data_IF_944991750282
#
_entry.id   IF_944991750282
#
_cell.length_a   1.000
_cell.length_b   1.000
_cell.length_c   1.000
_cell.angle_alpha   90.00
_cell.angle_beta   90.00
_cell.angle_gamma   90.00
#
_symmetry.space_group_name_H-M   'P 1'
#
loop_
_entity.id
_entity.type
_entity.pdbx_description
1 polymer ?
#
# COMPACT_ATOMS: atom_id res chain seq x y z
N UNK A 1 27.49 -11.40 19.41
CA UNK A 1 28.81 -11.36 19.36
C UNK A 1 28.78 -9.72 18.94
N UNK A 2 29.39 -8.75 18.54
CA UNK A 2 29.47 -7.36 18.03
C UNK A 2 29.84 -7.65 16.79
N UNK A 3 29.34 -7.13 15.35
CA UNK A 3 29.32 -7.48 14.06
C UNK A 3 29.79 -6.25 13.72
N UNK A 4 30.46 -6.09 12.61
CA UNK A 4 30.81 -4.82 11.71
C UNK A 4 30.26 -4.68 10.56
N UNK A 5 30.22 -3.35 9.71
CA UNK A 5 30.11 -2.99 8.64
C UNK A 5 30.72 -4.04 7.65
N UNK A 6 30.27 -4.84 6.84
CA UNK A 6 31.31 -5.50 5.61
C UNK A 6 30.80 -7.31 5.83
N UNK A 7 30.44 -7.31 7.20
CA UNK A 7 30.61 -8.90 7.52
C UNK A 7 29.42 -9.48 7.00
N UNK A 8 29.30 -10.66 6.86
CA UNK A 8 28.48 -11.61 6.30
C UNK A 8 28.21 -13.05 7.39
N UNK A 9 27.05 -13.05 7.57
CA UNK A 9 26.36 -14.37 8.47
C UNK A 9 25.94 -15.05 7.65
N UNK A 10 25.69 -16.42 7.47
CA UNK A 10 24.50 -16.88 7.05
C UNK A 10 23.62 -17.37 7.60
N UNK A 11 22.10 -17.46 7.62
CA UNK A 11 20.97 -17.33 7.80
C UNK A 11 21.04 -18.77 8.61
N UNK A 12 20.99 -19.95 9.54
CA UNK A 12 20.41 -21.48 9.43
C UNK A 12 19.21 -21.15 10.07
N UNK A 13 18.60 -20.22 10.72
CA UNK A 13 17.06 -20.61 11.36
C UNK A 13 15.86 -20.35 10.14
N UNK A 14 14.89 -20.83 10.75
CA UNK A 14 13.29 -20.27 9.95
C UNK A 14 12.96 -18.92 10.11
N UNK A 15 13.57 -18.32 11.33
CA UNK A 15 13.15 -17.20 11.44
C UNK A 15 14.13 -16.02 12.41
N UNK A 16 14.51 -14.95 12.10
CA UNK A 16 15.27 -13.74 12.12
C UNK A 16 14.92 -12.79 12.07
N UNK A 17 15.41 -11.87 13.58
CA UNK A 17 14.72 -10.69 13.77
C UNK A 17 15.85 -9.78 13.45
N UNK A 18 15.46 -8.32 13.04
CA UNK A 18 16.54 -6.81 13.26
C UNK A 18 15.71 -6.31 13.77
N UNK A 19 16.30 -5.60 15.18
CA UNK A 19 15.76 -4.97 16.20
C UNK A 19 16.89 -3.51 16.77
N UNK A 20 15.69 -2.87 17.12
CA UNK A 20 16.67 -1.70 17.37
C UNK A 20 16.67 -1.54 19.34
N UNK A 21 17.17 -1.06 19.86
CA UNK A 21 17.25 -0.09 21.02
C UNK A 21 18.21 1.39 21.14
N UNK A 22 17.58 1.70 21.94
CA UNK A 22 17.68 3.40 22.55
C UNK A 22 18.22 3.96 23.69
N UNK A 23 18.64 4.75 24.50
CA UNK A 23 18.34 5.56 25.59
C UNK A 23 17.75 6.82 25.50
N UNK A 24 16.58 7.14 25.94
CA UNK A 24 16.11 8.72 25.99
C UNK A 24 16.99 9.37 26.28
N UNK A 25 17.61 10.38 25.34
CA UNK A 25 18.24 11.80 25.78
C UNK A 25 18.12 13.26 25.34
N UNK A 26 17.73 14.17 26.11
CA UNK A 26 17.85 15.27 26.04
C UNK A 26 15.93 15.56 25.32
N UNK A 27 15.79 16.30 23.88
CA UNK A 27 14.66 16.08 22.89
C UNK A 27 14.84 14.87 22.78
N UNK A 28 13.85 13.70 22.77
CA UNK A 28 13.57 12.50 22.65
C UNK A 28 13.74 12.60 21.15
N UNK A 29 14.70 11.30 20.80
CA UNK A 29 14.95 11.12 19.38
C UNK A 29 13.66 9.61 19.22
N UNK A 30 13.05 10.13 18.07
CA UNK A 30 12.30 9.28 17.35
C UNK A 30 12.86 8.07 16.38
N UNK A 31 13.35 7.02 17.03
CA UNK A 31 13.91 5.91 15.97
C UNK A 31 13.05 4.63 15.42
N UNK A 32 12.74 5.02 13.96
CA UNK A 32 11.98 3.85 13.49
C UNK A 32 12.64 2.88 12.75
N UNK A 33 12.63 1.55 12.72
CA UNK A 33 12.93 0.49 12.06
C UNK A 33 11.99 0.08 10.82
N UNK A 34 12.67 -0.05 9.58
CA UNK A 34 11.76 -0.10 8.60
C UNK A 34 12.37 -1.24 8.00
N UNK A 35 11.74 -1.55 7.22
CA UNK A 35 12.00 -3.58 6.22
C UNK A 35 11.35 -3.23 5.05
N UNK A 36 12.19 -2.86 4.15
CA UNK A 36 11.85 -3.07 2.47
C UNK A 36 12.15 -4.61 1.76
N UNK A 37 10.72 -5.01 1.27
CA UNK A 37 11.03 -6.37 0.42
C UNK A 37 11.34 -6.46 -1.66
N UNK A 38 12.28 -7.15 -1.16
CA UNK A 38 12.52 -6.61 -2.86
C UNK A 38 12.35 -7.89 -3.72
N UNK A 39 11.73 -8.62 -5.09
CA UNK A 39 12.04 -9.58 -5.72
C UNK A 39 13.12 -9.66 -6.11
N UNK A 40 13.41 -10.83 -6.98
CA UNK A 40 14.04 -11.48 -7.90
C UNK A 40 14.31 -10.61 -9.21
N UNK A 41 13.74 -9.82 -9.46
CA UNK A 41 13.94 -8.84 -10.50
C UNK A 41 14.49 -7.33 -9.98
N UNK A 42 14.44 -7.02 -8.47
CA UNK A 42 15.04 -6.25 -7.68
C UNK A 42 13.88 -4.91 -7.80
N UNK A 43 12.64 -5.53 -7.75
CA UNK A 43 11.80 -4.60 -7.32
C UNK A 43 11.35 -4.57 -6.35
N UNK A 44 10.87 -3.75 -5.98
CA UNK A 44 9.87 -3.43 -4.54
C UNK A 44 8.67 -3.35 -4.50
N UNK A 45 8.29 -4.53 -3.44
CA UNK A 45 7.10 -5.47 -3.50
C UNK A 45 6.04 -5.26 -2.52
N UNK A 46 6.81 -4.60 -1.19
CA UNK A 46 6.24 -4.61 -0.05
C UNK A 46 7.17 -3.86 1.25
N UNK A 47 6.78 -3.35 2.03
CA UNK A 47 7.50 -2.87 2.96
C UNK A 47 6.88 -2.95 4.34
N UNK A 48 7.72 -3.19 5.57
CA UNK A 48 7.03 -3.14 6.94
C UNK A 48 7.90 -2.05 7.57
N UNK A 49 7.23 -1.11 8.46
CA UNK A 49 7.30 -0.28 9.09
C UNK A 49 5.93 0.66 10.07
N UNK A 50 5.93 1.26 11.00
CA UNK A 50 5.27 1.58 11.59
C UNK A 50 3.49 1.92 11.22
N UNK A 51 3.46 1.99 10.19
CA UNK A 51 2.33 2.37 9.29
C UNK A 51 1.85 0.91 8.48
N UNK A 52 3.03 0.60 8.45
CA UNK A 52 2.44 -1.30 7.71
C UNK A 52 3.47 -1.70 8.93
N UNK A 53 2.39 -2.75 9.42
CA UNK A 53 2.78 -3.47 10.54
C UNK A 53 3.11 -5.60 10.05
N UNK A 54 2.46 -5.51 8.79
CA UNK A 54 2.75 -6.81 8.23
C UNK A 54 3.13 -6.63 6.68
N UNK A 55 3.62 -7.86 6.30
CA UNK A 55 4.43 -7.83 4.81
C UNK A 55 4.18 -9.26 4.71
N UNK A 56 3.89 -9.89 3.19
CA UNK A 56 4.32 -11.35 2.80
C UNK A 56 4.16 -11.95 3.78
N UNK A 57 2.63 -11.93 4.54
CA UNK A 57 2.37 -12.95 5.52
C UNK A 57 3.24 -13.56 6.25
N UNK A 58 4.51 -13.15 6.14
CA UNK A 58 5.75 -13.96 7.31
C UNK A 58 6.64 -12.68 8.15
N UNK A 59 6.72 -11.37 7.67
CA UNK A 59 6.99 -10.33 8.18
C UNK A 59 6.48 -9.77 8.93
N UNK A 60 6.86 -9.08 10.46
CA UNK A 60 5.92 -8.72 11.09
C UNK A 60 7.03 -7.40 12.03
N UNK A 61 6.17 -6.43 12.18
CA UNK A 61 7.19 -5.15 12.61
C UNK A 61 5.59 -5.23 14.76
N UNK A 62 6.74 -5.00 15.31
CA UNK A 62 6.31 -5.20 17.07
C UNK A 62 5.35 -3.36 17.04
N UNK A 63 6.10 -2.62 16.55
CA UNK A 63 4.88 -1.28 16.93
C UNK A 63 5.91 -0.13 16.80
N UNK A 64 5.64 1.05 17.28
CA UNK A 64 6.20 2.40 17.17
C UNK A 64 6.28 2.56 18.66
N UNK A 65 7.74 3.04 18.87
CA UNK A 65 8.08 3.22 20.30
C UNK A 65 8.95 4.76 19.68
N UNK A 66 8.48 5.63 20.48
CA UNK A 66 8.68 6.97 20.41
C UNK A 66 9.80 7.92 21.61
N UNK A 67 9.82 6.92 22.50
CA UNK A 67 10.77 7.74 23.27
C UNK A 67 12.12 7.25 24.24
N UNK A 68 12.38 5.96 23.49
CA UNK A 68 13.24 5.34 24.05
C UNK A 68 12.99 4.97 25.98
N UNK A 69 12.34 5.18 26.54
CA UNK A 69 11.58 5.05 27.46
C UNK A 69 11.73 3.54 28.11
N UNK A 70 11.31 2.41 27.61
CA UNK A 70 11.59 1.29 27.20
C UNK A 70 12.81 0.82 28.08
N UNK A 71 13.06 -0.04 28.59
CA UNK A 71 14.52 -0.94 28.71
C UNK A 71 13.94 -2.55 27.98
N UNK A 72 15.26 -2.66 26.90
CA UNK A 72 15.28 -3.65 26.28
C UNK A 72 15.26 -3.65 25.03
N UNK A 73 14.74 -4.12 23.78
CA UNK A 73 14.39 -4.33 22.28
C UNK A 73 13.34 -3.25 22.08
N UNK A 74 13.13 -1.89 21.89
CA UNK A 74 12.34 -0.62 21.45
C UNK A 74 11.02 -0.80 20.30
N UNK A 75 11.78 -1.18 19.25
CA UNK A 75 11.27 -1.98 18.01
C UNK A 75 11.87 -3.26 17.34
N UNK A 76 11.14 -3.96 17.31
CA UNK A 76 11.89 -5.33 16.08
C UNK A 76 10.80 -5.92 15.03
N UNK A 77 11.63 -6.27 13.95
CA UNK A 77 10.82 -6.93 12.96
C UNK A 77 11.02 -7.85 12.30
N UNK A 78 10.11 -8.86 13.20
CA UNK A 78 10.42 -10.29 12.31
C UNK A 78 10.42 -10.99 11.20
N UNK A 79 11.37 -11.64 10.37
CA UNK A 79 10.97 -12.00 9.16
C UNK A 79 11.34 -13.64 9.41
N UNK A 80 10.12 -14.56 9.12
CA UNK A 80 10.29 -15.80 9.11
C UNK A 80 10.73 -16.55 7.64
N UNK A 81 12.09 -16.17 7.33
CA UNK A 81 12.76 -17.32 6.64
C UNK A 81 12.38 -18.11 5.74
N UNK A 82 11.81 -19.23 6.09
CA UNK A 82 11.81 -20.54 5.81
C UNK A 82 10.07 -20.47 5.00
N UNK A 83 9.53 -19.43 5.34
CA UNK A 83 8.38 -19.43 4.58
C UNK A 83 7.90 -17.81 3.90
N UNK A 84 9.04 -17.72 3.93
CA UNK A 84 9.64 -16.68 2.70
C UNK A 84 8.91 -17.07 1.41
N UNK A 85 7.78 -16.18 0.42
CA UNK A 85 7.52 -16.31 -0.71
C UNK A 85 8.57 -17.01 -1.53
N UNK A 86 8.76 -17.57 -2.92
CA UNK A 86 9.92 -17.44 -3.73
C UNK A 86 10.38 -16.29 -4.62
N UNK A 87 9.82 -15.73 -5.11
CA UNK A 87 10.02 -14.72 -5.46
C UNK A 87 10.52 -13.38 -4.92
N UNK A 88 10.84 -13.67 -3.55
CA UNK A 88 11.29 -12.36 -2.44
C UNK A 88 12.89 -12.64 -2.58
N UNK A 89 13.57 -12.21 -2.94
CA UNK A 89 15.49 -11.97 -2.77
C UNK A 89 16.22 -11.47 -2.01
N UNK A 90 15.47 -9.88 -1.63
CA UNK A 90 15.82 -9.43 -0.70
C UNK A 90 15.09 -8.64 0.21
N UNK A 91 15.48 -8.38 1.70
CA UNK A 91 15.14 -7.68 2.41
C UNK A 91 16.07 -6.51 2.81
N UNK A 92 15.74 -5.24 2.51
CA UNK A 92 16.50 -4.34 3.34
C UNK A 92 16.01 -3.59 4.49
N UNK A 93 17.03 -3.59 5.79
CA UNK A 93 16.59 -3.04 6.58
C UNK A 93 16.81 -1.37 6.77
N UNK A 94 16.60 -0.50 7.36
CA UNK A 94 16.57 0.77 7.15
C UNK A 94 16.12 1.64 8.76
N UNK A 95 16.82 2.30 9.84
CA UNK A 95 16.88 3.28 10.77
C UNK A 95 17.20 4.30 10.42
N UNK A 96 16.10 5.22 11.07
CA UNK A 96 15.28 6.19 10.78
C UNK A 96 15.21 7.18 11.84
N UNK A 97 15.55 8.26 11.96
CA UNK A 97 15.39 9.30 13.10
C UNK A 97 13.97 10.13 12.35
N UNK A 98 13.00 9.29 12.45
CA UNK A 98 11.56 10.11 12.41
C UNK A 98 11.76 11.40 12.65
N UNK A 99 11.43 11.61 14.02
CA UNK A 99 11.47 13.01 14.85
C UNK A 99 12.44 13.38 15.58
N UNK A 100 12.38 14.54 16.25
CA UNK A 100 13.44 14.61 17.38
C UNK A 100 14.92 14.92 17.47
N UNK A 101 15.67 14.70 15.96
CA UNK A 101 17.05 14.98 15.83
C UNK A 101 17.88 13.89 14.42
N UNK A 102 18.40 13.82 14.76
CA UNK A 102 19.33 12.79 13.94
C UNK A 102 20.07 11.36 14.48
N UNK A 103 21.03 10.84 13.55
CA UNK A 103 21.35 9.74 14.22
C UNK A 103 22.32 9.80 15.23
N UNK A 104 22.95 10.86 15.36
CA UNK A 104 24.12 11.46 16.45
C UNK A 104 23.88 11.50 17.55
N UNK A 105 22.21 12.24 17.75
CA UNK A 105 21.77 12.04 18.81
C UNK A 105 21.26 11.01 19.72
N UNK A 106 21.09 10.61 18.89
CA UNK A 106 20.64 8.79 19.86
C UNK A 106 21.90 8.18 20.44
N UNK A 107 21.38 8.30 22.16
CA UNK A 107 22.11 7.79 23.19
C UNK A 107 22.09 6.00 22.93
N UNK A 108 23.25 5.43 23.21
CA UNK A 108 23.47 3.89 23.29
C UNK A 108 22.29 3.41 21.85
N UNK A 109 22.50 3.67 21.15
CA UNK A 109 21.92 3.04 20.03
C UNK A 109 22.24 2.00 19.49
N UNK A 110 21.66 0.77 19.50
CA UNK A 110 22.05 -0.62 19.08
C UNK A 110 21.23 -1.49 18.33
N UNK A 111 21.26 -1.72 17.06
CA UNK A 111 20.75 -2.68 16.33
C UNK A 111 20.98 -4.50 17.00
N UNK A 112 19.94 -4.79 16.68
CA UNK A 112 19.98 -6.61 17.14
C UNK A 112 20.12 -7.63 16.36
N UNK A 113 20.42 -8.70 16.06
CA UNK A 113 19.95 -10.36 14.96
C UNK A 113 19.93 -10.53 15.87
N UNK A 114 18.58 -11.16 15.92
CA UNK A 114 18.14 -12.08 16.44
C UNK A 114 17.75 -13.55 15.82
N UNK A 115 17.54 -14.69 16.46
CA UNK A 115 17.00 -15.96 15.89
C UNK A 115 16.35 -16.46 16.46
N UNK A 116 15.31 -16.95 16.10
CA UNK A 116 13.68 -17.80 16.46
C UNK A 116 13.12 -17.14 17.99
N UNK A 117 13.90 -16.56 18.68
CA UNK A 117 13.20 -15.96 19.85
C UNK A 117 13.97 -14.61 20.19
N UNK A 118 13.51 -13.88 21.04
CA UNK A 118 14.05 -12.30 21.18
C UNK A 118 15.49 -12.67 22.28
N UNK A 119 15.37 -13.91 22.98
CA UNK A 119 16.74 -14.01 23.99
C UNK A 119 17.73 -14.53 23.46
N UNK A 120 17.57 -14.91 22.06
CA UNK A 120 18.63 -15.80 21.21
C UNK A 120 19.04 -14.88 20.76
N UNK A 121 19.98 -13.35 20.73
CA UNK A 121 20.75 -12.37 19.96
C UNK A 121 22.11 -13.01 19.05
N UNK A 122 22.31 -13.15 18.54
CA UNK A 122 23.24 -13.82 17.29
C UNK A 122 24.72 -12.58 16.78
N UNK A 123 23.85 -10.99 16.84
CA UNK A 123 25.08 -10.50 16.62
C UNK A 123 24.25 -9.00 17.22
N UNK A 124 25.00 -7.89 17.33
CA UNK A 124 24.68 -6.37 17.79
C UNK A 124 25.98 -5.68 16.72
N UNK A 125 25.35 -4.40 16.56
CA UNK A 125 26.06 -3.54 15.66
C UNK A 125 25.39 -2.19 16.63
N UNK A 126 26.50 -1.33 17.01
CA UNK A 126 26.27 -0.06 17.20
C UNK A 126 25.85 1.16 16.35
N UNK A 127 24.36 1.92 16.65
CA UNK A 127 24.09 2.63 15.37
C UNK A 127 25.37 3.71 14.99
N UNK A 128 25.67 4.18 14.04
CA UNK A 128 26.25 5.36 13.60
C UNK A 128 26.04 6.05 14.23
N UNK A 129 27.22 7.34 14.81
CA UNK A 129 26.75 8.43 15.29
C UNK A 129 27.23 9.87 13.65
N UNK A 130 25.54 9.63 13.22
CA UNK A 130 25.93 10.11 12.07
C UNK A 130 25.42 11.27 11.67
N UNK A 131 25.60 12.75 11.04
CA UNK A 131 25.50 13.52 10.67
C UNK A 131 23.53 13.63 10.12
N UNK A 132 23.49 12.85 9.27
CA UNK A 132 22.59 12.01 8.70
C UNK A 132 21.43 11.30 9.81
N UNK A 133 20.02 11.49 8.72
CA UNK A 133 18.76 11.27 9.50
C UNK A 133 18.30 9.41 9.40
N UNK A 134 18.95 8.99 8.39
CA UNK A 134 18.60 7.45 7.79
C UNK A 134 19.65 6.97 7.34
N UNK A 135 19.95 5.58 8.06
CA UNK A 135 20.92 4.82 7.31
C UNK A 135 20.72 3.30 6.70
N UNK A 136 20.78 2.68 5.67
CA UNK A 136 20.35 0.97 5.33
C UNK A 136 21.67 0.22 5.95
N UNK A 137 21.26 -0.48 7.45
CA UNK A 137 22.27 -1.24 8.26
C UNK A 137 22.37 -2.66 8.13
N UNK A 138 21.44 -3.11 7.24
CA UNK A 138 21.16 -4.70 7.23
C UNK A 138 20.58 -5.31 6.20
N UNK A 139 21.53 -5.89 5.44
CA UNK A 139 20.31 -6.64 3.98
C UNK A 139 20.48 -8.33 4.88
N UNK A 140 19.34 -8.78 4.16
CA UNK A 140 18.80 -10.37 4.13
C UNK A 140 18.65 -10.77 2.57
N UNK A 141 19.89 -10.94 1.89
CA UNK A 141 20.23 -12.17 0.78
C UNK A 141 19.98 -13.23 0.79
N UNK A 142 18.54 -13.84 0.07
CA UNK A 142 18.61 -15.08 -0.80
C UNK A 142 19.65 -15.67 -1.81
N UNK A 143 20.33 -16.82 -1.56
CA UNK A 143 21.12 -16.86 -2.56
C UNK A 143 20.77 -18.67 -2.52
N UNK A 144 21.63 -19.16 -3.49
CA UNK A 144 21.34 -20.63 -3.53
C UNK A 144 21.60 -21.41 -2.67
N UNK A 145 22.41 -20.75 -1.92
CA UNK A 145 22.86 -21.86 -0.36
C UNK A 145 21.92 -21.48 0.74
N UNK A 146 20.82 -20.61 0.16
CA UNK A 146 20.58 -20.24 1.62
C UNK A 146 19.87 -18.99 1.66
N UNK A 147 19.95 -18.63 2.94
CA UNK A 147 19.68 -16.64 3.04
C UNK A 147 20.93 -16.45 4.18
N UNK A 148 21.53 -15.46 3.12
CA UNK A 148 22.77 -14.55 4.17
C UNK A 148 22.71 -13.23 4.62
N UNK A 149 23.04 -12.84 5.77
CA UNK A 149 22.96 -11.70 6.13
C UNK A 149 24.18 -10.72 6.35
N UNK A 150 24.01 -9.76 5.20
CA UNK A 150 25.24 -8.61 5.44
C UNK A 150 24.88 -7.18 6.16
N UNK A 151 26.11 -7.21 6.99
CA UNK A 151 25.93 -5.52 7.74
C UNK A 151 26.23 -4.92 6.70
N UNK A 152 25.55 -3.95 6.37
CA UNK A 152 25.74 -2.12 5.81
C UNK A 152 25.31 -1.08 6.32
N UNK A 153 26.55 -0.16 6.10
CA UNK A 153 26.77 1.25 6.69
C UNK A 153 26.67 2.03 5.50
N UNK A 154 25.63 2.26 5.12
CA UNK A 154 25.37 2.85 4.03
C UNK A 154 24.39 4.34 4.31
N UNK A 155 25.06 5.41 4.66
CA UNK A 155 24.29 6.65 5.13
C UNK A 155 23.44 7.21 4.15
N UNK A 156 22.63 7.35 4.53
CA UNK A 156 21.63 8.48 3.19
C UNK A 156 21.65 10.16 3.36
N UNK A 157 21.93 10.41 2.88
CA UNK A 157 22.50 12.01 2.98
C UNK A 157 21.11 12.98 3.38
N UNK A 158 19.69 12.50 3.04
CA UNK A 158 18.58 13.56 3.62
C UNK A 158 17.13 12.31 3.25
N UNK A 159 16.70 12.49 4.68
CA UNK A 159 15.01 11.11 4.77
C UNK A 159 14.86 11.37 6.03
N UNK A 160 13.88 10.66 6.28
CA UNK A 160 13.23 10.21 7.79
C UNK A 160 12.97 9.12 7.50
N UNK A 161 12.35 8.69 6.41
CA UNK A 161 11.75 7.00 5.94
C UNK A 161 12.24 6.65 4.63
N UNK A 162 12.48 5.19 4.65
CA UNK A 162 13.19 4.54 3.42
C UNK A 162 12.74 4.59 1.96
N UNK A 163 11.47 5.56 1.86
CA UNK A 163 10.91 6.27 0.93
C UNK A 163 11.90 7.11 0.08
N UNK A 164 12.87 7.80 0.78
CA UNK A 164 13.67 9.37 0.84
C UNK A 164 15.20 8.54 0.29
N UNK A 165 15.44 7.52 0.50
CA UNK A 165 16.59 7.06 0.39
C UNK A 165 16.42 5.75 -0.60
N UNK A 166 15.15 5.88 -1.43
CA UNK A 166 15.19 4.82 -2.77
C UNK A 166 16.34 5.02 -3.92
N UNK A 167 16.94 6.54 -4.13
CA UNK A 167 17.85 6.10 -4.69
C UNK A 167 18.71 7.61 -4.24
N UNK A 168 19.65 7.78 -4.55
CA UNK A 168 20.92 6.34 -5.19
C UNK A 168 21.18 5.21 -4.43
N UNK A 169 21.04 5.56 -2.62
CA UNK A 169 21.35 4.69 -1.61
C UNK A 169 20.84 3.39 -2.22
N UNK A 170 19.52 3.34 -1.51
CA UNK A 170 18.82 1.89 -1.74
C UNK A 170 19.04 1.10 -2.94
N UNK A 171 18.63 1.91 -4.06
CA UNK A 171 18.95 1.77 -5.25
C UNK A 171 20.53 0.95 -5.61
N UNK A 172 21.17 1.56 -5.38
CA UNK A 172 22.65 0.62 -5.81
C UNK A 172 22.68 -0.40 -4.82
N UNK A 173 22.08 -0.29 -3.67
CA UNK A 173 22.70 -1.88 -2.92
C UNK A 173 21.77 -2.52 -3.68
N UNK A 174 20.89 -2.78 -3.60
CA UNK A 174 19.68 -3.44 -4.78
C UNK A 174 20.44 -3.94 -6.12
N UNK A 175 21.00 -2.77 -6.74
CA UNK A 175 21.88 -2.97 -8.06
C UNK A 175 22.94 -4.31 -7.62
N UNK A 176 23.79 -3.73 -6.38
CA UNK A 176 25.28 -4.61 -6.41
C UNK A 176 24.69 -6.02 -6.19
N UNK A 177 23.35 -6.51 -5.61
CA UNK A 177 22.57 -7.60 -5.56
C UNK A 177 22.06 -8.50 -6.53
N UNK A 178 21.28 -7.17 -7.89
CA UNK A 178 20.43 -7.77 -8.76
C UNK A 178 21.26 -6.52 -9.74
N UNK A 179 21.85 -6.68 -10.37
CA UNK A 179 21.97 -6.16 -11.62
C UNK A 179 21.10 -5.40 -12.57
N UNK A 180 19.73 -6.21 -13.02
CA UNK A 180 19.14 -6.10 -13.61
C UNK A 180 17.80 -4.91 -13.41
N UNK A 181 18.18 -4.97 -11.51
CA UNK A 181 17.15 -3.94 -10.96
C UNK A 181 16.67 -2.79 -11.71
N UNK A 182 15.55 -2.19 -12.14
CA UNK A 182 15.62 -0.82 -12.29
C UNK A 182 16.27 0.00 -12.25
N UNK A 183 16.65 0.92 -13.07
CA UNK A 183 17.07 1.87 -12.90
C UNK A 183 16.84 3.32 -12.09
N UNK A 184 15.29 3.44 -11.70
CA UNK A 184 14.57 4.27 -10.77
C UNK A 184 14.21 3.02 -10.37
N UNK A 185 14.49 3.10 -8.85
CA UNK A 185 13.42 2.00 -7.81
C UNK A 185 12.31 3.64 -7.43
N UNK A 186 10.87 2.42 -7.91
CA UNK A 186 9.36 3.11 -7.61
C UNK A 186 9.43 1.63 -6.25
N UNK A 187 8.28 2.41 -5.36
CA UNK A 187 7.58 1.37 -4.69
C UNK A 187 6.03 1.31 -5.17
N UNK A 188 5.62 0.45 -5.91
CA UNK A 188 4.52 0.10 -6.48
C UNK A 188 3.83 -0.75 -5.50
N UNK A 189 3.39 -0.29 -4.22
CA UNK A 189 2.10 -0.82 -3.33
C UNK A 189 1.17 -1.04 -4.39
N UNK A 190 0.77 -2.45 -4.96
CA UNK A 190 -0.69 -2.40 -5.39
C UNK A 190 -1.29 -2.45 -3.84
N UNK A 191 -2.47 -1.62 -3.85
CA UNK A 191 -2.67 -1.28 -2.37
C UNK A 191 -3.41 -2.32 -2.25
N UNK A 192 -3.86 -2.89 -1.49
CA UNK A 192 -5.07 -3.36 -0.88
C UNK A 192 -5.88 -2.99 -0.18
N UNK A 193 -6.97 -3.26 -0.01
CA UNK A 193 -8.21 -2.66 0.53
C UNK A 193 -7.76 -1.97 1.85
N UNK A 194 -7.55 -1.14 2.33
CA UNK A 194 -7.27 -0.68 3.91
C UNK A 194 -5.92 -0.29 4.41
N UNK A 195 -5.29 -1.02 3.45
CA UNK A 195 -3.26 -0.56 3.33
C UNK A 195 -3.16 1.19 3.34
N UNK A 196 -2.24 1.82 4.13
CA UNK A 196 -1.48 2.74 5.07
C UNK A 196 -0.32 3.04 4.28
N UNK A 197 -0.23 3.90 3.25
CA UNK A 197 1.38 4.26 3.03
C UNK A 197 1.81 5.81 2.92
N UNK A 198 2.74 5.87 3.91
CA UNK A 198 3.08 7.93 3.78
C UNK A 198 3.94 7.97 2.23
N UNK A 199 3.56 9.20 2.20
CA UNK A 199 3.61 9.44 0.92
C UNK A 199 5.32 10.78 1.43
N UNK A 200 6.29 10.13 0.23
CA UNK A 200 7.76 10.85 0.36
C UNK A 200 7.53 12.40 0.23
N UNK A 201 8.36 13.18 1.30
CA UNK A 201 8.11 14.54 0.88
C UNK A 201 9.11 15.06 -0.57
N UNK A 202 9.77 14.42 -1.09
CA UNK A 202 10.17 14.34 -2.70
C UNK A 202 9.98 13.79 -3.71
N UNK A 203 9.81 14.87 -4.88
CA UNK A 203 9.61 14.57 -5.96
C UNK A 203 8.17 14.64 -6.56
N UNK A 204 7.88 13.69 -7.28
CA UNK A 204 6.33 13.18 -7.98
C UNK A 204 5.36 13.22 -6.89
N UNK A 205 5.37 12.92 -6.17
CA UNK A 205 4.43 12.38 -4.65
C UNK A 205 4.25 13.51 -4.18
N UNK A 206 4.41 14.89 -4.47
CA UNK A 206 4.01 16.15 -3.82
C UNK A 206 2.50 16.37 -4.77
N UNK A 207 2.27 15.66 -5.60
CA UNK A 207 1.19 15.49 -6.25
C UNK A 207 0.16 14.47 -6.39
N UNK A 208 -0.90 14.59 -6.08
CA UNK A 208 -2.00 12.76 -5.99
C UNK A 208 -3.37 13.14 -7.08
N UNK A 209 -3.46 12.72 -7.74
CA UNK A 209 -4.37 12.54 -8.86
C UNK A 209 -5.47 11.49 -8.43
N UNK A 210 -6.41 11.65 -8.12
CA UNK A 210 -7.91 10.83 -8.35
C UNK A 210 -8.30 10.61 -9.93
N UNK A 211 -8.39 9.66 -10.32
CA UNK A 211 -9.17 9.54 -11.73
C UNK A 211 -10.15 8.11 -11.78
N UNK A 212 -11.10 8.50 -12.65
CA UNK A 212 -12.11 8.20 -12.85
C UNK A 212 -12.79 8.16 -14.34
N UNK A 213 -12.63 6.69 -14.64
CA UNK A 213 -13.05 6.33 -15.97
C UNK A 213 -14.34 5.61 -16.12
N UNK A 214 -14.86 5.64 -17.24
CA UNK A 214 -16.19 4.37 -17.58
C UNK A 214 -16.45 4.43 -19.14
N UNK A 215 -16.89 3.09 -19.15
CA UNK A 215 -17.73 3.43 -20.70
C UNK A 215 -19.23 3.51 -20.36
N UNK A 216 -19.78 3.95 -21.49
CA UNK A 216 -21.19 3.73 -21.63
C UNK A 216 -21.82 3.00 -22.57
N UNK A 217 -22.57 2.21 -22.55
CA UNK A 217 -23.41 0.98 -23.63
C UNK A 217 -24.59 1.90 -23.58
N UNK A 218 -25.18 2.89 -24.35
CA UNK A 218 -26.55 3.31 -24.37
C UNK A 218 -26.52 4.23 -23.84
N UNK A 219 -27.66 5.21 -23.19
CA UNK A 219 -28.54 6.32 -22.21
C UNK A 219 -26.97 6.30 -21.42
N UNK A 220 -26.48 8.33 -21.65
CA UNK A 220 -25.51 8.62 -20.85
C UNK A 220 -25.35 7.87 -19.74
N UNK A 221 -24.77 7.21 -19.23
CA UNK A 221 -24.29 7.82 -17.21
C UNK A 221 -23.61 8.29 -16.65
N UNK A 222 -23.65 9.28 -15.57
CA UNK A 222 -23.27 10.31 -15.12
C UNK A 222 -22.29 9.69 -13.95
N UNK A 223 -21.14 9.91 -13.91
CA UNK A 223 -20.46 9.60 -12.89
C UNK A 223 -19.32 10.64 -12.23
N UNK A 224 -19.21 10.96 -10.73
CA UNK A 224 -18.65 11.80 -10.28
C UNK A 224 -17.63 11.48 -9.49
N UNK A 225 -16.42 11.99 -9.91
CA UNK A 225 -15.64 11.86 -8.49
C UNK A 225 -15.62 13.56 -8.07
N UNK A 226 -15.42 13.33 -6.62
CA UNK A 226 -15.21 14.45 -5.08
C UNK A 226 -14.36 13.82 -4.47
N UNK A 227 -13.94 15.42 -4.08
CA UNK A 227 -12.95 15.91 -2.95
C UNK A 227 -13.53 16.43 -1.82
N UNK A 228 -13.38 15.43 -0.60
CA UNK A 228 -14.33 16.21 0.40
C UNK A 228 -12.67 16.32 1.78
N UNK A 229 -12.64 17.99 1.97
CA UNK A 229 -11.57 18.12 3.03
C UNK A 229 -12.32 18.39 4.26
N UNK A 230 -11.07 17.90 5.24
CA UNK A 230 -11.52 17.74 6.71
C UNK A 230 -10.01 18.45 7.64
N UNK A 231 -10.97 18.96 8.59
CA UNK A 231 -9.53 19.72 9.54
C UNK A 231 -9.13 18.81 10.52
N UNK A 232 -8.41 19.00 11.39
CA UNK A 232 -7.75 17.67 12.87
C UNK A 232 -9.03 17.32 13.34
N UNK A 233 -10.10 18.15 13.79
CA UNK A 233 -11.47 17.74 14.62
C UNK A 233 -12.59 17.45 14.07
N UNK A 234 -11.93 16.87 12.41
CA UNK A 234 -12.91 15.92 11.46
C UNK A 234 -13.94 16.88 11.35
N UNK A 235 -14.21 18.21 11.51
CA UNK A 235 -14.99 19.19 10.43
C UNK A 235 -14.77 19.25 9.13
N UNK A 236 -15.88 19.83 8.10
CA UNK A 236 -15.97 20.03 6.78
C UNK A 236 -15.13 21.33 6.61
N UNK A 237 -13.89 21.32 6.23
CA UNK A 237 -13.30 22.78 5.38
C UNK A 237 -14.30 22.94 4.47
N UNK A 238 -14.15 22.22 3.57
CA UNK A 238 -14.42 22.35 1.89
C UNK A 238 -14.44 21.22 1.12
N UNK A 239 -15.00 21.54 -0.04
CA UNK A 239 -15.16 20.48 -1.11
C UNK A 239 -14.86 20.35 -2.62
N UNK A 240 -14.27 19.72 -3.63
CA UNK A 240 -14.43 20.03 -4.93
C UNK A 240 -14.84 18.92 -5.54
N UNK A 241 -15.69 19.45 -6.61
CA UNK A 241 -16.92 18.22 -7.16
C UNK A 241 -16.95 19.28 -8.44
N UNK A 242 -18.06 18.42 -9.51
CA UNK A 242 -18.57 19.14 -10.84
C UNK A 242 -19.01 20.53 -10.55
N UNK A 243 -19.61 20.98 -9.16
CA UNK A 243 -20.15 21.91 -8.87
C UNK A 243 -19.15 23.42 -7.73
N UNK A 244 -18.21 22.68 -7.61
CA UNK A 244 -16.64 23.22 -7.70
C UNK A 244 -15.48 22.86 -7.81
N UNK A 245 -14.84 23.67 -8.88
CA UNK A 245 -14.02 22.67 -9.43
C UNK A 245 -12.23 22.87 -9.23
N UNK A 246 -12.51 24.16 -8.00
CA UNK A 246 -11.35 24.34 -7.77
C UNK A 246 -11.43 24.57 -5.87
N UNK A 247 -10.47 24.22 -5.04
CA UNK A 247 -10.20 24.57 -3.75
C UNK A 247 -8.90 23.92 -3.17
N UNK A 248 -8.48 24.22 -2.14
CA UNK A 248 -7.73 23.57 -1.06
C UNK A 248 -6.82 23.15 -1.61
N UNK A 249 -6.24 23.79 -2.97
CA UNK A 249 -4.72 22.92 -3.57
C UNK A 249 -5.34 21.86 -4.89
N UNK A 250 -6.69 21.49 -4.63
CA UNK A 250 -6.86 20.86 -5.25
C UNK A 250 -7.84 21.29 -6.80
N UNK A 251 -7.83 20.68 -7.33
CA UNK A 251 -8.34 20.97 -9.05
C UNK A 251 -8.89 20.01 -10.17
N UNK A 252 -10.45 19.83 -9.98
CA UNK A 252 -11.05 19.34 -11.02
C UNK A 252 -10.94 19.47 -12.77
N UNK A 253 -11.16 18.22 -13.09
CA UNK A 253 -11.14 18.61 -14.86
C UNK A 253 -12.21 19.18 -15.80
N UNK A 254 -13.39 19.28 -14.70
CA UNK A 254 -14.27 19.57 -15.73
C UNK A 254 -15.29 17.96 -15.41
N UNK A 255 -16.91 18.39 -15.42
CA UNK A 255 -18.15 17.72 -15.23
C UNK A 255 -17.89 16.84 -16.88
N UNK A 256 -17.74 14.96 -16.41
CA UNK A 256 -17.88 14.57 -17.66
C UNK A 256 -19.17 13.54 -17.67
N UNK A 257 -20.08 14.13 -18.23
CA UNK A 257 -21.60 13.53 -18.16
C UNK A 257 -22.12 12.06 -18.88
N UNK A 258 -20.82 11.80 -19.91
CA UNK A 258 -21.02 10.60 -20.96
C UNK A 258 -19.84 9.31 -20.44
N UNK A 259 -18.91 9.62 -20.34
CA UNK A 259 -17.72 9.00 -20.34
C UNK A 259 -17.14 8.50 -22.06
N UNK A 260 -16.90 10.03 -22.18
CA UNK A 260 -16.77 9.88 -23.60
C UNK A 260 -15.52 10.25 -23.83
N UNK A 261 -14.50 9.26 -23.88
CA UNK A 261 -13.00 9.50 -23.97
C UNK A 261 -11.85 8.44 -23.98
N UNK A 262 -10.56 8.55 -23.73
CA UNK A 262 -9.95 7.27 -23.51
C UNK A 262 -8.94 7.23 -22.10
N UNK A 263 -9.31 6.74 -21.36
CA UNK A 263 -8.81 7.11 -19.96
C UNK A 263 -9.27 7.26 -18.99
N UNK A 264 -9.30 8.51 -18.64
CA UNK A 264 -9.82 8.87 -16.96
C UNK A 264 -10.53 10.01 -17.55
N UNK A 265 -12.20 9.73 -17.61
CA UNK A 265 -13.52 10.88 -18.23
C UNK A 265 -13.45 11.75 -17.22
N UNK A 266 -12.83 11.82 -16.02
CA UNK A 266 -12.66 12.91 -14.61
C UNK A 266 -11.80 12.87 -13.52
N UNK A 267 -10.83 13.99 -13.53
CA UNK A 267 -10.08 13.85 -12.52
C UNK A 267 -10.02 15.09 -11.81
N UNK A 268 -9.51 14.60 -10.66
CA UNK A 268 -9.32 15.54 -8.94
C UNK A 268 -7.71 15.42 -9.04
N UNK A 269 -6.83 16.27 -9.23
CA UNK A 269 -5.68 16.67 -8.89
C UNK A 269 -5.60 17.38 -7.78
N UNK A 270 -4.57 16.92 -7.08
CA UNK A 270 -4.05 17.39 -5.77
C UNK A 270 -2.44 17.83 -5.33
N UNK A 271 -2.41 19.12 -5.24
CA UNK A 271 -0.96 19.67 -5.19
C UNK A 271 -0.76 20.19 -3.27
N UNK A 272 -0.31 18.80 -3.09
CA UNK A 272 -0.43 18.87 -1.49
C UNK A 272 0.51 20.56 -0.47
N UNK A 273 1.73 20.83 -1.47
CA UNK A 273 1.99 22.04 -1.45
C UNK A 273 1.28 23.43 -1.15
N UNK A 274 -0.26 22.96 -1.53
CA UNK A 274 -0.94 24.29 -1.76
C UNK A 274 -1.95 24.14 -0.96
N UNK A 275 -2.23 22.96 -0.21
CA UNK A 275 -3.15 22.83 0.38
C UNK A 275 -2.90 23.31 2.12
N UNK A 276 -4.08 24.15 2.53
CA UNK A 276 -3.91 24.81 3.36
C UNK A 276 -3.66 24.32 4.63
N UNK A 277 -2.67 24.59 6.01
CA UNK A 277 -2.64 24.09 6.58
C UNK A 277 -3.90 23.66 7.79
N UNK A 278 -5.10 24.07 7.88
CA UNK A 278 -5.87 23.83 8.34
C UNK A 278 -6.97 22.24 7.64
N UNK A 279 -6.19 21.91 6.66
CA UNK A 279 -7.03 21.16 6.03
C UNK A 279 -5.66 19.38 6.51
N UNK A 280 -6.31 18.61 7.39
CA UNK A 280 -5.53 17.99 7.87
C UNK A 280 -5.50 16.04 7.29
N UNK A 281 -7.04 16.34 6.33
CA UNK A 281 -7.84 14.79 5.88
C UNK A 281 -8.39 15.26 4.55
N UNK A 282 -8.36 15.02 3.79
CA UNK A 282 -8.77 14.71 2.21
C UNK A 282 -9.43 13.72 1.87
N UNK A 283 -11.02 13.18 1.36
CA UNK A 283 -10.86 11.88 1.28
C UNK A 283 -11.77 12.09 -0.16
N UNK A 284 -11.14 11.15 -1.22
CA UNK A 284 -11.90 11.26 -2.44
C UNK A 284 -12.92 10.05 -2.67
N UNK A 285 -13.95 10.38 -3.75
CA UNK A 285 -15.11 9.61 -3.53
C UNK A 285 -15.48 9.55 -4.73
N UNK A 286 -16.13 8.81 -5.15
CA UNK A 286 -16.85 8.44 -6.50
C UNK A 286 -18.27 8.12 -6.11
N UNK A 287 -19.10 8.82 -7.16
CA UNK A 287 -20.71 8.70 -7.51
C UNK A 287 -21.03 8.14 -8.20
N UNK A 288 -22.54 7.73 -8.56
CA UNK A 288 -23.50 7.14 -9.90
C UNK A 288 -24.26 9.06 -9.62
N UNK A 289 -24.14 9.79 -10.36
CA UNK A 289 -25.11 11.04 -10.20
C UNK A 289 -26.38 10.63 -10.73
N UNK A 290 -26.52 9.69 -11.71
CA UNK A 290 -27.69 9.56 -12.72
C UNK A 290 -28.48 8.62 -11.45
N UNK A 291 -29.41 8.99 -11.19
CA UNK A 291 -30.80 8.61 -10.41
C UNK A 291 -31.36 6.75 -10.73
N UNK A 292 -31.17 6.29 -9.89
CA UNK A 292 -31.44 4.98 -10.14
C UNK A 292 -30.89 3.81 -10.84
N UNK A 293 -29.27 4.24 -11.08
CA UNK A 293 -28.10 3.73 -11.89
C UNK A 293 -26.67 2.72 -10.65
N UNK A 294 -26.78 2.26 -10.92
CA UNK A 294 -25.64 1.48 -10.00
C UNK A 294 -24.31 1.14 -11.02
N UNK A 295 -23.43 0.74 -10.46
CA UNK A 295 -21.96 0.56 -10.84
C UNK A 295 -22.53 -0.70 -11.69
N UNK A 296 -23.07 -1.54 -11.21
CA UNK A 296 -23.50 -3.35 -12.42
C UNK A 296 -24.01 -2.38 -13.80
N UNK A 297 -24.54 -1.47 -13.68
CA UNK A 297 -24.93 -0.80 -15.19
C UNK A 297 -23.97 -0.26 -15.67
N UNK A 298 -22.72 0.39 -15.74
CA UNK A 298 -21.86 0.54 -16.07
C UNK A 298 -20.63 -0.18 -16.47
N UNK A 299 -20.02 0.03 -17.87
CA UNK A 299 -19.24 -0.74 -18.17
C UNK A 299 -17.70 -0.47 -17.94
N UNK A 300 -16.85 -1.19 -17.99
CA UNK A 300 -15.25 -0.47 -17.42
C UNK A 300 -15.32 0.13 -16.89
N UNK A 301 -16.37 0.58 -15.55
CA UNK A 301 -15.99 1.32 -14.99
C UNK A 301 -14.85 1.31 -13.35
N UNK A 302 -13.75 2.15 -13.88
CA UNK A 302 -12.74 2.23 -12.53
C UNK A 302 -12.61 3.51 -12.17
N UNK A 303 -11.65 3.44 -10.94
CA UNK A 303 -11.38 4.68 -10.51
C UNK A 303 -10.03 4.58 -9.88
N UNK A 304 -8.91 5.50 -9.72
CA UNK A 304 -7.79 5.00 -9.37
C UNK A 304 -7.35 6.16 -8.57
N UNK A 305 -6.06 6.19 -8.18
CA UNK A 305 -5.13 7.09 -7.33
C UNK A 305 -3.64 6.97 -7.70
N UNK A 306 -3.21 7.98 -8.04
CA UNK A 306 -2.07 8.28 -8.77
C UNK A 306 -0.99 9.49 -8.41
N UNK A 307 0.65 9.37 -8.36
CA UNK A 307 1.12 9.96 -7.95
C UNK A 307 1.33 10.78 -9.26
N UNK A 308 2.46 11.87 -9.09
CA UNK A 308 2.73 13.30 -10.42
C UNK A 308 3.71 12.45 -11.64
N UNK A 309 4.10 11.15 -11.52
CA UNK A 309 4.67 10.52 -12.37
C UNK A 309 4.10 9.84 -12.94
N UNK A 310 2.55 9.54 -13.00
CA UNK A 310 2.03 8.06 -13.23
C UNK A 310 1.74 7.23 -12.66
N UNK A 311 2.39 6.77 -11.49
CA UNK A 311 2.33 5.75 -10.81
C UNK A 311 1.08 5.56 -9.58
N UNK A 312 0.46 4.16 -10.31
CA UNK A 312 -0.51 4.08 -9.27
C UNK A 312 -0.43 3.95 -7.75
N UNK A 313 -0.93 4.40 -7.31
CA UNK A 313 -1.31 4.20 -6.03
C UNK A 313 -2.21 3.18 -5.26
N UNK A 314 -3.62 3.25 -6.10
CA UNK A 314 -4.37 2.40 -5.64
C UNK A 314 -5.39 2.44 -6.91
N UNK A 315 -6.10 1.25 -7.30
CA UNK A 315 -6.54 1.19 -8.58
C UNK A 315 -8.23 0.40 -7.69
N UNK A 316 -9.69 0.65 -8.09
CA UNK A 316 -10.34 0.18 -7.82
C UNK A 316 -11.59 -0.35 -9.41
N UNK A 317 -11.55 -1.44 -9.47
CA UNK A 317 -12.46 -1.92 -10.43
C UNK A 317 -14.14 -1.94 -10.02
N UNK A 318 -14.78 -1.06 -10.48
CA UNK A 318 -16.25 -0.44 -9.48
C UNK A 318 -17.44 -1.90 -10.43
N UNK A 319 -17.03 -2.43 -11.24
CA UNK A 319 -18.11 -3.57 -11.63
C UNK A 319 -18.68 -4.46 -10.50
N UNK A 320 -17.78 -5.07 -9.27
CA UNK A 320 -17.73 -5.99 -8.48
C UNK A 320 -18.52 -4.92 -6.81
N UNK A 321 -18.66 -3.88 -7.30
CA UNK A 321 -19.20 -3.26 -6.22
C UNK A 321 -21.00 -3.33 -6.10
N UNK A 322 -21.73 -4.24 -6.60
CA UNK A 322 -22.64 -5.23 -6.84
C UNK A 322 -23.86 -3.82 -6.71
N UNK A 323 -25.11 -3.28 -6.01
CA UNK A 323 -25.98 -2.44 -5.83
C UNK A 323 -25.11 -1.32 -5.44
N UNK A 324 -24.21 -1.08 -4.91
CA UNK A 324 -23.94 -0.15 -4.32
C UNK A 324 -23.43 1.23 -5.47
N UNK A 325 -23.57 2.59 -5.06
CA UNK A 325 -24.06 3.72 -5.66
C UNK A 325 -22.90 4.73 -5.64
N UNK A 326 -21.82 4.76 -4.54
CA UNK A 326 -20.51 5.23 -4.08
C UNK A 326 -19.46 4.29 -3.53
N UNK A 327 -18.59 4.93 -3.74
CA UNK A 327 -17.36 4.70 -3.32
C UNK A 327 -16.05 5.49 -2.46
N UNK A 328 -16.08 5.42 -1.49
CA UNK A 328 -14.85 5.86 -0.75
C UNK A 328 -13.59 5.70 -1.43
N UNK A 329 -12.74 5.70 -2.14
CA UNK A 329 -11.70 5.59 -2.67
C UNK A 329 -10.57 5.62 -1.74
N UNK A 330 -10.13 6.63 -1.36
CA UNK A 330 -8.67 6.75 -0.44
C UNK A 330 -8.67 8.13 0.67
N UNK A 331 -7.80 7.98 1.55
CA UNK A 331 -8.03 9.34 2.18
C UNK A 331 -6.50 9.82 2.03
N UNK A 332 -6.01 10.95 1.75
CA UNK A 332 -4.89 11.37 2.77
C UNK A 332 -5.06 12.25 3.89
N UNK A 333 -3.88 12.46 4.67
CA UNK A 333 -3.92 12.59 6.09
C UNK A 333 -2.46 13.18 6.19
N UNK A 334 -2.53 14.31 7.11
CA UNK A 334 -1.01 14.64 7.96
C UNK A 334 -0.97 14.10 8.59
N UNK A 335 0.10 13.44 8.96
CA UNK A 335 1.08 12.54 9.48
C UNK A 335 0.95 13.45 11.46
N UNK A 336 0.62 12.79 12.04
CA UNK A 336 1.08 14.36 13.70
C UNK A 336 2.14 13.64 14.13
N UNK A 337 2.31 15.30 14.14
CA UNK A 337 3.96 15.65 14.84
C UNK A 337 4.75 15.69 13.47
N UNK A 338 4.33 15.04 12.09
CA UNK A 338 5.41 15.63 10.79
C UNK A 338 4.63 16.44 10.00
N UNK A 339 5.34 17.13 8.93
CA UNK A 339 4.86 18.01 7.79
C UNK A 339 4.77 16.97 6.57
N UNK A 340 4.52 15.38 6.90
CA UNK A 340 4.58 14.68 5.89
C UNK A 340 2.62 14.67 5.65
N UNK A 341 2.57 14.15 4.04
CA UNK A 341 0.71 13.11 4.04
C UNK A 341 1.20 11.79 4.23
N UNK A 342 0.67 11.08 4.79
CA UNK A 342 -0.04 9.86 4.45
C UNK A 342 -0.84 9.52 3.32
N UNK A 343 -1.19 8.24 2.89
CA UNK A 343 -2.11 8.14 2.27
C UNK A 343 -2.77 6.55 2.09
N UNK A 344 -4.03 6.30 2.23
CA UNK A 344 -5.03 5.09 2.87
C UNK A 344 -6.02 4.71 1.97
N UNK A 345 -5.16 3.96 0.98
CA UNK A 345 -6.12 3.19 0.24
C UNK A 345 -7.66 2.16 0.86
N UNK A 346 -9.08 2.85 1.14
CA UNK A 346 -10.41 2.70 1.26
C UNK A 346 -10.87 1.67 1.04
N UNK A 347 -11.03 1.86 -0.28
CA UNK A 347 -12.41 1.01 -0.76
C UNK A 347 -13.56 0.48 -0.48
N UNK A 348 -14.41 1.70 0.55
CA UNK A 348 -15.62 1.51 1.35
C UNK A 348 -16.28 1.97 0.39
N UNK A 349 -17.58 0.74 0.57
CA UNK A 349 -19.20 1.13 -0.75
C UNK A 349 -19.95 1.99 -0.13
N UNK A 350 -20.58 2.87 -0.50
CA UNK A 350 -21.62 3.89 0.26
C UNK A 350 -22.82 4.05 -0.79
N UNK A 351 -23.99 4.57 -0.24
CA UNK A 351 -24.90 4.92 -1.02
C UNK A 351 -25.05 6.35 -1.32
N UNK A 352 -25.73 6.64 -1.86
CA UNK A 352 -26.49 7.92 -2.91
C UNK A 352 -25.82 8.80 -4.48
N UNK A 353 -26.41 9.60 -4.50
CA UNK A 353 -25.47 9.90 -5.66
C UNK A 353 -24.92 11.52 -5.71
N UNK A 354 -24.05 11.53 -4.33
CA UNK A 354 -22.89 12.84 -4.09
C UNK A 354 -22.47 12.37 -3.15
N UNK A 355 -21.16 13.08 -2.90
CA UNK A 355 -20.39 12.85 -1.62
C UNK A 355 -21.18 13.46 -0.23
N UNK A 356 -22.30 14.29 -0.42
CA UNK A 356 -23.06 14.77 0.51
C UNK A 356 -23.81 13.49 1.29
N UNK A 357 -24.25 12.58 0.60
CA UNK A 357 -24.65 11.26 1.14
C UNK A 357 -24.11 10.37 1.90
N UNK A 358 -22.61 10.78 1.67
CA UNK A 358 -21.69 9.51 2.37
C UNK A 358 -21.46 10.52 3.35
N UNK A 359 -21.68 11.65 3.84
CA UNK A 359 -21.10 12.57 4.85
C UNK A 359 -20.83 11.47 6.09
N UNK A 360 -21.88 10.48 6.73
CA UNK A 360 -21.72 9.32 7.76
C UNK A 360 -20.87 8.95 7.41
N UNK A 361 -20.14 7.97 6.18
CA UNK A 361 -19.24 6.85 6.33
C UNK A 361 -18.04 7.81 5.73
N UNK A 362 -18.24 9.30 5.63
CA UNK A 362 -17.06 10.10 5.69
C UNK A 362 -16.19 10.64 6.92
N UNK A 363 -17.44 10.70 7.81
CA UNK A 363 -16.89 11.24 8.98
C UNK A 363 -16.35 10.12 9.54
N UNK A 364 -17.14 8.72 9.56
CA UNK A 364 -16.52 7.37 10.06
C UNK A 364 -15.17 6.98 9.70
N UNK A 365 -14.85 7.45 8.35
CA UNK A 365 -13.34 7.35 8.33
C UNK A 365 -12.88 8.22 8.93
N UNK A 366 -13.08 9.56 8.92
CA UNK A 366 -11.82 10.96 9.37
C UNK A 366 -11.85 10.76 10.96
N UNK A 367 -12.52 10.07 11.70
CA UNK A 367 -12.69 9.69 12.99
C UNK A 367 -12.04 8.79 13.50
N UNK A 368 -11.69 7.77 12.59
CA UNK A 368 -10.58 7.06 13.15
C UNK A 368 -9.33 7.07 12.59
N UNK A 369 -8.57 6.56 13.16
CA UNK A 369 -6.81 6.67 12.88
C UNK A 369 -6.57 5.72 12.42
N UNK A 370 -5.81 6.19 10.70
CA UNK A 370 -5.30 5.29 10.05
C UNK A 370 -4.85 3.74 9.84
N UNK A 371 -4.07 3.57 11.40
CA UNK A 371 -3.73 2.25 11.95
C UNK A 371 -5.45 1.53 12.32
N UNK A 372 -6.51 2.03 12.46
CA UNK A 372 -7.44 1.30 13.07
C UNK A 372 -8.22 0.68 12.09
N UNK A 373 -8.35 0.48 10.94
CA UNK A 373 -9.01 0.24 9.78
C UNK A 373 -7.72 -1.05 9.16
N UNK A 374 -6.59 -1.14 9.87
CA UNK A 374 -5.56 -2.51 9.56
C UNK A 374 -5.93 -3.82 10.56
N UNK A 375 -6.96 -3.29 11.23
CA UNK A 375 -7.22 -4.74 12.65
C UNK A 375 -8.44 -5.15 11.95
N UNK A 376 -8.96 -6.16 11.30
CA UNK A 376 -9.88 -7.45 10.83
C UNK A 376 -8.88 -8.44 9.95
N UNK A 377 -8.87 -9.50 10.31
CA UNK A 377 -8.91 -10.51 9.03
C UNK A 377 -9.85 -11.02 8.13
N UNK A 378 -9.47 -11.61 7.20
CA UNK A 378 -10.13 -12.12 6.21
C UNK A 378 -10.93 -11.11 5.29
N UNK A 379 -11.04 -10.90 4.39
CA UNK A 379 -11.77 -11.59 2.95
C UNK A 379 -10.85 -11.24 2.14
N UNK A 380 -9.98 -12.39 1.46
CA UNK A 380 -9.11 -11.62 -0.06
C UNK A 380 -9.99 -11.99 -1.04
N UNK A 381 -10.58 -10.93 -1.85
CA UNK A 381 -11.21 -11.40 -3.03
C UNK A 381 -9.90 -10.65 -3.77
N UNK A 382 -9.24 -12.54 -4.15
CA UNK A 382 -8.27 -12.11 -5.05
C UNK A 382 -8.78 -11.82 -6.38
N UNK A 383 -8.54 -10.57 -7.37
CA UNK A 383 -8.56 -9.92 -8.38
C UNK A 383 -7.79 -10.32 -9.68
N UNK A 384 -7.78 -10.94 -10.56
CA UNK A 384 -7.34 -11.79 -11.68
C UNK A 384 -5.98 -10.42 -12.19
N UNK A 385 -4.70 -10.47 -11.88
CA UNK A 385 -4.06 -9.33 -12.72
C UNK A 385 -3.77 -10.28 -14.15
N UNK A 386 -3.56 -8.70 -14.97
CA UNK A 386 -3.49 -8.57 -16.53
C UNK A 386 -3.07 -10.36 -17.01
N UNK A 387 -3.85 -10.62 -18.16
CA UNK A 387 -3.42 -11.42 -19.55
C UNK A 387 -2.19 -12.36 -19.87
N UNK A 388 -2.72 -13.48 -19.58
CA UNK A 388 -1.79 -14.42 -21.09
C UNK A 388 -2.76 -15.61 -20.92
N UNK A 389 -3.67 -15.68 -22.26
CA UNK A 389 -4.01 -16.74 -21.78
C UNK A 389 -2.97 -18.42 -22.01
N UNK A 390 -3.81 -19.04 -22.11
CA UNK A 390 -2.83 -20.65 -21.92
C UNK A 390 -3.38 -21.29 -23.30
N UNK A 391 -2.81 -21.30 -24.20
CA UNK A 391 -3.06 -21.92 -25.35
C UNK A 391 -3.15 -23.31 -24.98
N UNK A 392 -4.16 -23.97 -25.18
CA UNK A 392 -4.42 -25.36 -25.14
C UNK A 392 -3.58 -26.33 -25.65
N UNK A 393 -2.71 -27.20 -25.35
CA UNK A 393 -2.08 -28.03 -25.77
C UNK A 393 -2.73 -29.62 -25.94
N UNK A 394 -3.40 -29.73 -27.03
CA UNK A 394 -4.12 -30.88 -27.19
C UNK A 394 -3.22 -32.10 -26.87
N UNK A 395 -4.10 -33.20 -26.02
CA UNK A 395 -3.53 -34.72 -25.59
C UNK A 395 -4.65 -35.79 -26.75
N UNK A 396 -4.19 -36.61 -27.17
CA UNK A 396 -4.93 -37.57 -28.30
C UNK A 396 -6.14 -37.90 -27.65
N UNK A 397 -7.02 -38.44 -28.40
CA UNK A 397 -8.27 -39.78 -28.45
C UNK A 397 -7.95 -41.13 -27.99
N UNK A 398 -8.38 -41.70 -27.35
CA UNK A 398 -8.63 -43.18 -27.29
C UNK A 398 -10.22 -43.46 -28.01
N UNK A 399 -10.26 -44.56 -28.16
CA UNK A 399 -11.55 -44.53 -29.04
C UNK A 399 -13.31 -45.42 -28.49
N UNK A 400 -13.96 -45.25 -29.14
CA UNK A 400 -15.58 -45.64 -28.53
C UNK A 400 -15.51 -46.96 -28.19
N UNK A 401 -16.51 -47.53 -27.83
CA UNK A 401 -16.66 -49.03 -27.97
C UNK A 401 -18.53 -49.03 -28.07
N UNK A 402 -19.36 -49.23 -28.44
CA UNK A 402 -20.68 -49.19 -29.31
C UNK A 402 -21.40 -49.93 -28.46
N UNK A 403 -22.85 -50.17 -28.52
CA UNK A 403 -23.86 -51.01 -28.73
C UNK A 403 -24.42 -51.49 -27.45
N UNK A 404 -25.77 -51.24 -26.76
CA UNK A 404 -27.07 -51.30 -27.66
C UNK A 404 -28.66 -51.40 -26.47
N UNK A 405 -29.31 -50.88 -27.53
CA UNK A 405 -30.91 -51.95 -27.25
C UNK A 405 -31.74 -51.90 -26.20
N UNK A 406 -33.13 -51.45 -26.28
CA UNK A 406 -34.34 -51.97 -26.41
C UNK A 406 -35.30 -51.24 -25.15
N UNK A 407 -36.16 -50.89 -25.06
CA UNK A 407 -37.40 -51.09 -24.28
C UNK A 407 -38.34 -49.91 -24.09
N UNK A 408 -39.88 -49.98 -25.24
CA UNK A 408 -40.85 -49.31 -24.91
C UNK A 408 -41.68 -49.86 -24.04
N UNK A 409 -43.19 -49.07 -23.36
CA UNK A 409 -44.05 -47.96 -24.22
C UNK A 409 -44.40 -46.50 -23.51
N UNK A 410 -45.54 -46.01 -24.27
CA UNK A 410 -46.06 -44.85 -23.54
C UNK A 410 -47.50 -44.71 -23.07
N UNK A 411 -48.07 -43.60 -22.49
CA UNK A 411 -49.39 -43.65 -22.07
C UNK A 411 -49.45 -41.80 -21.50
N UNK A 412 -50.43 -41.29 -22.47
CA UNK A 412 -51.56 -39.95 -22.62
C UNK A 412 -51.22 -38.51 -22.22
N UNK A 413 -51.94 -38.08 -23.14
CA UNK A 413 -52.28 -36.81 -22.76
C UNK A 413 -53.70 -36.48 -21.66
N UNK A 414 -53.96 -35.85 -21.44
CA UNK A 414 -55.07 -35.23 -20.84
C UNK A 414 -55.32 -33.76 -20.48
N UNK A 415 -55.83 -33.34 -21.47
CA UNK A 415 -55.72 -31.94 -21.49
C UNK A 415 -56.92 -31.44 -20.13
N UNK A 416 -57.03 -30.78 -19.00
CA UNK A 416 -58.85 -30.37 -18.54
C UNK A 416 -58.29 -28.82 -18.27
N UNK A 417 -59.43 -27.76 -19.32
CA UNK A 417 -59.76 -26.75 -18.95
C UNK A 417 -60.39 -26.02 -17.41
N UNK A 418 -59.97 -24.84 -17.42
CA UNK A 418 -60.51 -24.25 -16.08
C UNK A 418 -61.89 -24.69 -15.74
N UNK A 419 -62.22 -25.09 -14.29
CA UNK A 419 -63.44 -23.93 -13.49
C UNK A 419 -62.46 -24.39 -12.35
#
# INVERSE_FOLDING_TARGET
RVVGPGETMRLSGGRYAVAISWDRAGAAVDLDLQCVVVDDRGSIIDAVYYNNMKAQRCITHSGDERTGDRSGLDEVIWAGLAKMPEKVKMLVFVVAAHSGGRLRDVRNGNIHILEERKENEVGRIAIEKSDFAVDVVVVMVKNAGGWELQVIDEPAQEGQHFMDVLEPTMGNIIRKVIPTAPKRMKVAFAMEKGAVVELPDTGSLKSVTAGLGWDVLGRGVDLDVSAVCFDGQGQLVDTVFFGRLQSCGLVHSGDNLTGAGDGDDEQIKCNLDQVPARVEQIVFTVHIYTKGVTFQKVSNAYCRIFDGSGAELARYELREAGRESGLIIARLFREPGAQRWGFQALGTFTRGSMWKDSLNDLAAVVGKAPRAFQLRGQTTMQFSGAGGEPVTAHAPHAPAVAAGLCGHPPRQEQKCAVQ
#
